data_IF_735282568272
#
_entry.id   IF_735282568272
#
_cell.length_a   1.000
_cell.length_b   1.000
_cell.length_c   1.000
_cell.angle_alpha   90.00
_cell.angle_beta   90.00
_cell.angle_gamma   90.00
#
_symmetry.space_group_name_H-M   'P 1'
#
loop_
_entity.id
_entity.type
_entity.pdbx_description
1 polymer ?
#
# COMPACT_ATOMS: atom_id res chain seq x y z
N UNK A 1 1.28 23.06 -16.17
CA UNK A 1 0.31 22.07 -15.66
C UNK A 1 0.15 22.07 -14.10
N UNK A 2 -0.98 22.36 -13.02
CA UNK A 2 -1.17 22.24 -11.91
C UNK A 2 -0.63 20.56 -12.34
N UNK A 3 0.15 19.99 -11.08
CA UNK A 3 0.43 18.76 -10.69
C UNK A 3 -0.97 17.45 -10.33
N UNK A 4 -0.84 16.69 -9.90
CA UNK A 4 -1.56 15.81 -9.25
C UNK A 4 -1.31 15.59 -7.54
N UNK A 5 -2.03 15.91 -6.52
CA UNK A 5 -1.83 15.51 -5.55
C UNK A 5 -2.30 14.13 -5.07
N UNK A 6 -1.79 13.99 -3.71
CA UNK A 6 -2.66 12.92 -3.08
C UNK A 6 -2.87 13.09 -1.33
N UNK A 7 -4.01 12.45 -1.34
CA UNK A 7 -4.34 12.58 0.16
C UNK A 7 -4.32 11.16 0.73
N UNK A 8 -3.62 10.56 1.84
CA UNK A 8 -3.07 9.84 2.42
C UNK A 8 -2.89 9.83 3.82
N UNK A 9 -3.41 8.74 4.48
CA UNK A 9 -3.64 8.60 5.90
C UNK A 9 -2.59 7.96 6.63
N UNK A 10 -1.30 8.68 7.46
CA UNK A 10 -0.50 8.08 7.94
C UNK A 10 -1.13 7.36 9.21
N UNK A 11 -0.43 6.16 9.73
CA UNK A 11 -0.77 5.89 11.60
C UNK A 11 0.20 6.42 11.96
N UNK A 12 0.61 7.59 12.71
CA UNK A 12 1.54 7.32 13.58
C UNK A 12 1.32 7.74 14.82
N UNK A 13 2.22 6.98 15.83
CA UNK A 13 1.93 7.26 17.53
C UNK A 13 0.87 7.47 18.01
N UNK A 14 -0.28 7.09 17.52
CA UNK A 14 -1.55 6.81 17.90
C UNK A 14 -2.81 7.78 17.56
N UNK A 15 -2.17 8.90 16.35
CA UNK A 15 -3.13 9.75 15.91
C UNK A 15 -3.03 9.32 14.20
N UNK A 16 -3.84 9.20 13.77
CA UNK A 16 -4.45 9.49 12.42
C UNK A 16 -4.15 11.06 11.98
N UNK A 17 -3.07 11.32 11.22
CA UNK A 17 -2.37 11.69 10.20
C UNK A 17 -2.87 11.98 8.95
N UNK A 18 -3.55 12.96 8.43
CA UNK A 18 -3.91 13.39 7.26
C UNK A 18 -2.70 13.99 6.28
N UNK A 19 -2.10 13.72 5.17
CA UNK A 19 -1.01 14.10 4.44
C UNK A 19 -1.59 14.32 2.81
N UNK A 20 -0.95 15.62 2.56
CA UNK A 20 -1.12 15.90 1.39
C UNK A 20 0.32 16.15 0.87
N UNK A 21 0.48 15.49 -0.43
CA UNK A 21 1.50 15.54 -1.09
C UNK A 21 1.81 15.89 -2.42
N UNK A 22 2.55 16.13 -3.00
CA UNK A 22 2.39 16.07 -4.73
C UNK A 22 2.77 14.74 -5.58
N UNK A 23 1.75 14.34 -6.14
CA UNK A 23 1.81 12.81 -6.71
C UNK A 23 3.40 13.14 -7.74
N UNK A 24 4.22 12.43 -7.49
CA UNK A 24 5.26 12.47 -7.95
C UNK A 24 5.37 10.70 -8.69
N UNK A 25 6.66 10.82 -10.05
CA UNK A 25 6.74 9.63 -10.34
C UNK A 25 7.63 8.17 -9.66
N UNK A 26 7.56 8.44 -8.13
CA UNK A 26 8.23 7.30 -6.91
C UNK A 26 7.14 6.41 -6.57
N UNK A 27 6.29 6.58 -7.02
CA UNK A 27 4.85 5.93 -6.32
C UNK A 27 4.23 6.45 -5.17
N UNK A 28 2.72 5.50 -5.33
CA UNK A 28 1.34 5.62 -4.21
C UNK A 28 2.00 5.46 -2.42
N UNK A 29 3.38 4.68 -2.38
CA UNK A 29 3.74 4.19 -1.08
C UNK A 29 5.16 5.22 -0.46
N UNK A 30 5.47 6.42 -1.23
CA UNK A 30 7.01 7.52 -0.87
C UNK A 30 5.98 8.06 -0.02
N UNK A 31 5.92 8.64 1.49
CA UNK A 31 5.72 9.91 2.18
C UNK A 31 6.81 10.89 1.43
N UNK A 32 7.38 10.57 0.12
CA UNK A 32 8.21 11.66 -0.03
C UNK A 32 7.03 12.85 -1.01
N UNK A 33 7.67 14.27 0.23
CA UNK A 33 7.56 15.33 -0.37
C UNK A 33 6.49 15.68 0.34
N UNK A 34 6.02 15.46 1.09
CA UNK A 34 5.11 16.16 1.82
C UNK A 34 5.04 17.11 2.39
N UNK A 35 3.73 17.82 2.08
CA UNK A 35 3.89 19.08 1.32
C UNK A 35 2.97 20.07 2.72
N UNK A 36 2.08 19.38 3.20
CA UNK A 36 1.43 19.35 4.04
C UNK A 36 0.71 18.34 5.14
N UNK A 37 0.77 18.68 6.49
CA UNK A 37 -0.09 17.37 7.30
C UNK A 37 -1.33 18.51 8.12
N UNK A 38 -2.49 17.35 8.13
CA UNK A 38 -3.31 17.91 8.36
C UNK A 38 -3.83 16.85 9.97
N UNK A 39 -4.00 17.45 11.01
CA UNK A 39 -4.36 16.95 12.40
C UNK A 39 -6.12 16.30 12.43
N UNK A 40 -6.38 16.92 11.94
CA UNK A 40 -8.32 15.99 11.62
C UNK A 40 -8.30 16.88 10.12
N UNK A 41 -9.88 15.80 10.26
CA UNK A 41 -10.74 16.13 8.51
C UNK A 41 -11.24 17.42 9.10
N UNK A 42 -11.11 18.15 9.47
CA UNK A 42 -11.84 19.72 9.47
C UNK A 42 -10.73 20.58 9.25
N UNK A 43 -9.24 20.60 9.76
CA UNK A 43 -8.05 21.05 8.83
C UNK A 43 -8.23 20.94 7.45
N UNK A 44 -8.35 19.74 6.85
CA UNK A 44 -8.11 19.31 5.28
C UNK A 44 -9.42 20.06 4.49
N UNK A 45 -10.58 20.23 5.41
CA UNK A 45 -11.67 20.55 4.42
C UNK A 45 -11.30 22.36 4.55
N UNK A 46 -10.51 23.24 5.70
CA UNK A 46 -10.82 24.17 5.13
C UNK A 46 -9.79 25.36 4.21
N UNK A 47 -8.45 23.95 3.95
CA UNK A 47 -7.64 23.81 2.58
C UNK A 47 -8.26 23.38 1.04
N UNK A 48 -9.74 22.70 1.04
CA UNK A 48 -10.07 22.17 -0.01
C UNK A 48 -10.22 22.98 -1.55
N UNK A 49 -10.75 24.32 -1.26
CA UNK A 49 -11.00 25.20 -2.06
C UNK A 49 -9.55 25.48 -2.78
N UNK A 50 -8.78 25.48 -1.70
CA UNK A 50 -6.86 25.91 -2.38
C UNK A 50 -6.48 25.00 -3.13
N UNK A 51 -6.33 23.89 -2.12
CA UNK A 51 -6.16 22.32 -3.00
C UNK A 51 -7.06 22.17 -4.52
N UNK A 52 -8.13 21.96 -4.69
CA UNK A 52 -8.57 22.13 -5.68
C UNK A 52 -8.13 23.11 -6.66
N UNK A 53 -8.09 24.30 -6.33
CA UNK A 53 -7.83 25.57 -7.53
C UNK A 53 -5.83 25.07 -7.59
N UNK A 54 -5.32 24.46 -6.88
CA UNK A 54 -3.81 24.19 -7.23
C UNK A 54 -3.47 22.98 -7.53
N UNK A 55 -4.80 21.99 -8.10
CA UNK A 55 -4.17 20.53 -8.68
C UNK A 55 -5.01 20.63 -9.77
N UNK A 56 -4.65 19.59 -10.82
CA UNK A 56 -5.69 19.12 -11.72
C UNK A 56 -6.38 18.07 -11.38
N UNK A 57 -5.71 16.80 -10.86
CA UNK A 57 -6.18 15.91 -10.20
C UNK A 57 -5.60 15.71 -8.78
N UNK A 58 -6.93 15.23 -7.69
CA UNK A 58 -6.30 14.46 -6.75
C UNK A 58 -6.99 13.61 -6.47
N UNK A 59 -6.14 12.68 -5.89
CA UNK A 59 -5.86 11.24 -5.50
C UNK A 59 -6.18 11.14 -3.95
N UNK A 60 -7.33 9.78 -3.43
CA UNK A 60 -7.59 9.60 -2.38
C UNK A 60 -7.46 8.38 -1.98
N UNK A 61 -6.41 7.96 -1.00
CA UNK A 61 -6.20 6.44 -0.70
C UNK A 61 -7.10 6.15 0.56
N UNK A 62 -7.77 5.21 0.44
CA UNK A 62 -9.01 4.53 1.37
C UNK A 62 -9.94 5.62 2.20
N UNK A 63 -10.10 6.91 1.62
CA UNK A 63 -10.71 7.43 2.55
C UNK A 63 -12.03 8.10 1.51
N UNK A 64 -12.64 7.57 1.13
CA UNK A 64 -13.57 7.96 -0.07
C UNK A 64 -14.60 9.22 0.98
N UNK A 65 -15.00 9.39 1.87
CA UNK A 65 -15.71 9.83 2.25
C UNK A 65 -15.12 11.58 2.44
N UNK A 66 -13.95 11.77 1.68
CA UNK A 66 -13.26 13.03 1.11
C UNK A 66 -14.09 13.98 -0.05
N UNK A 67 -13.85 12.51 -0.72
CA UNK A 67 -14.63 13.06 -2.31
C UNK A 67 -15.54 14.11 -2.33
N UNK A 68 -16.12 14.49 -1.16
CA UNK A 68 -17.24 14.89 -0.99
C UNK A 68 -16.55 16.90 -1.29
N UNK A 69 -15.49 17.11 -0.95
CA UNK A 69 -14.77 18.06 -0.46
C UNK A 69 -14.57 18.94 -1.86
N UNK A 70 -14.27 18.26 -2.76
CA UNK A 70 -13.43 18.42 -3.83
C UNK A 70 -15.34 18.31 -5.37
N UNK A 71 -14.58 18.63 -6.25
CA UNK A 71 -15.45 18.71 -7.53
C UNK A 71 -15.37 17.62 -7.92
N UNK A 72 -15.69 16.64 -8.30
CA UNK A 72 -15.98 15.44 -8.80
C UNK A 72 -15.32 14.87 -9.93
N UNK A 73 -15.13 15.54 -11.24
CA UNK A 73 -14.22 15.44 -12.11
C UNK A 73 -12.63 15.72 -12.00
N UNK A 74 -12.93 16.24 -10.40
CA UNK A 74 -11.06 16.06 -9.98
C UNK A 74 -10.49 14.95 -9.27
N UNK A 75 -11.35 14.37 -8.72
CA UNK A 75 -11.25 13.33 -7.62
C UNK A 75 -11.15 11.75 -8.34
N UNK A 76 -10.12 10.82 -8.06
CA UNK A 76 -9.36 9.56 -8.42
C UNK A 76 -9.32 8.87 -7.10
N UNK A 77 -10.13 7.71 -6.67
CA UNK A 77 -9.68 6.97 -5.17
C UNK A 77 -9.15 5.70 -5.96
N UNK A 78 -8.51 5.59 -4.85
CA UNK A 78 -7.38 4.17 -4.63
C UNK A 78 -7.86 3.35 -3.29
N UNK A 79 -7.98 2.33 -3.30
CA UNK A 79 -8.03 1.22 -2.14
C UNK A 79 -7.47 0.58 -2.08
N UNK A 80 -6.52 0.48 -0.83
CA UNK A 80 -5.78 -0.83 -0.38
C UNK A 80 -6.13 -1.93 0.15
N UNK A 81 -7.57 -2.42 0.39
CA UNK A 81 -8.23 -3.46 1.04
C UNK A 81 -8.63 -3.44 2.60
N UNK A 82 -7.97 -2.68 3.37
CA UNK A 82 -8.22 -2.73 4.79
C UNK A 82 -9.81 -1.71 4.87
N UNK A 83 -10.30 -0.64 4.91
CA UNK A 83 -10.57 -0.11 4.59
C UNK A 83 -12.30 -0.33 3.28
N UNK A 84 -11.99 -0.46 2.24
CA UNK A 84 -12.90 -1.25 1.42
C UNK A 84 -13.18 -2.71 1.94
N UNK A 85 -13.03 -3.70 2.18
CA UNK A 85 -13.56 -4.82 2.79
C UNK A 85 -14.43 -4.38 3.91
N UNK A 86 -14.53 -2.63 4.41
CA UNK A 86 -15.44 -2.92 5.66
C UNK A 86 -16.67 -1.79 5.20
N UNK A 87 -16.79 -1.46 4.15
CA UNK A 87 -17.68 -0.30 3.06
C UNK A 87 -18.98 -1.36 2.93
N UNK A 88 -19.77 -0.66 2.90
CA UNK A 88 -21.71 -0.89 2.96
C UNK A 88 -21.93 -1.08 1.65
N UNK A 89 -23.05 -1.42 1.11
CA UNK A 89 -23.45 -1.14 0.22
C UNK A 89 -23.54 0.22 -0.60
N UNK A 90 -24.32 1.44 0.15
CA UNK A 90 -24.25 2.60 0.00
C UNK A 90 -23.04 3.37 -0.12
N UNK A 91 -22.44 2.81 0.66
CA UNK A 91 -20.55 3.49 0.48
C UNK A 91 -20.11 2.94 -1.06
N UNK A 92 -20.62 1.78 -1.60
CA UNK A 92 -20.15 1.24 -2.82
C UNK A 92 -20.80 1.82 -3.44
N UNK A 93 -21.89 2.08 -3.73
CA UNK A 93 -22.60 3.23 -4.92
C UNK A 93 -22.24 4.21 -4.89
N UNK A 94 -21.89 4.84 -3.45
CA UNK A 94 -21.39 6.25 -3.55
C UNK A 94 -19.84 6.60 -4.16
N UNK A 95 -19.26 6.11 -4.84
CA UNK A 95 -17.76 5.49 -5.09
C UNK A 95 -17.69 5.03 -6.82
N UNK A 96 -18.83 4.71 -7.65
CA UNK A 96 -19.23 4.05 -8.73
C UNK A 96 -18.76 5.07 -9.59
N UNK A 97 -19.30 6.53 -9.22
CA UNK A 97 -19.19 7.66 -10.19
C UNK A 97 -17.79 8.36 -9.93
N UNK A 98 -16.19 7.97 -9.80
CA UNK A 98 -15.88 8.23 -9.50
C UNK A 98 -14.75 7.19 -10.42
N UNK A 99 -13.72 7.92 -10.99
CA UNK A 99 -12.65 7.09 -11.21
C UNK A 99 -11.88 6.00 -9.98
N UNK A 100 -11.80 4.96 -10.05
CA UNK A 100 -11.34 3.79 -8.64
C UNK A 100 -10.64 2.94 -9.16
N UNK A 101 -9.63 2.76 -8.46
CA UNK A 101 -8.11 2.07 -8.47
C UNK A 101 -8.31 0.93 -6.81
N UNK A 102 -7.89 -0.27 -7.56
CA UNK A 102 -7.50 -1.18 -6.43
C UNK A 102 -5.98 -1.77 -5.98
N UNK A 103 -5.71 -1.91 -5.68
CA UNK A 103 -3.98 -2.27 -5.29
C UNK A 103 -3.84 -3.59 -5.17
N UNK A 104 -5.21 -4.32 -4.95
CA UNK A 104 -5.17 -5.83 -5.20
C UNK A 104 -5.62 -6.65 -5.91
N UNK A 105 -6.12 -7.53 -6.60
CA UNK A 105 -6.84 -8.29 -7.18
C UNK A 105 -8.21 -8.89 -7.17
N UNK A 106 -8.02 -9.07 -5.63
CA UNK A 106 -9.23 -9.70 -4.97
C UNK A 106 -10.17 -8.78 -4.48
N UNK A 107 -10.03 -7.08 -4.68
CA UNK A 107 -10.55 -6.23 -4.45
C UNK A 107 -11.63 -6.14 -5.56
N UNK A 108 -11.27 -6.28 -6.93
CA UNK A 108 -12.49 -6.46 -8.26
C UNK A 108 -13.10 -6.70 -7.79
N UNK A 109 -13.48 -8.25 -6.98
CA UNK A 109 -14.71 -9.13 -6.47
C UNK A 109 -16.16 -7.95 -5.69
N UNK A 110 -15.48 -6.99 -4.92
CA UNK A 110 -15.61 -6.12 -4.03
C UNK A 110 -15.76 -4.76 -5.29
N UNK A 111 -15.38 -4.00 -5.93
CA UNK A 111 -15.65 -3.20 -6.76
C UNK A 111 -15.22 -3.81 -8.44
N UNK A 112 -16.32 -4.26 -9.04
CA UNK A 112 -15.86 -4.92 -9.99
C UNK A 112 -15.80 -3.86 -11.33
N UNK A 113 -16.26 -2.39 -11.30
CA UNK A 113 -15.81 -1.83 -11.77
C UNK A 113 -14.61 -1.02 -11.70
N UNK A 114 -13.99 -0.80 -10.79
CA UNK A 114 -12.59 -0.31 -10.88
C UNK A 114 -11.59 -1.16 -11.37
N UNK A 115 -10.11 -0.36 -11.63
CA UNK A 115 -9.12 -0.87 -12.11
C UNK A 115 -8.40 -0.99 -11.67
N UNK A 116 -7.36 -2.46 -11.61
CA UNK A 116 -6.46 -3.33 -10.49
C UNK A 116 -5.34 -2.45 -10.95
N UNK A 117 -4.76 -1.54 -10.25
CA UNK A 117 -3.28 -0.90 -10.13
C UNK A 117 -2.24 -1.40 -9.14
N UNK A 118 -1.59 -2.56 -9.42
CA UNK A 118 -0.42 -2.71 -8.76
C UNK A 118 0.50 -2.04 -8.22
N UNK A 119 0.63 -2.45 -6.92
CA UNK A 119 1.73 -1.43 -5.70
C UNK A 119 3.03 -1.02 -6.79
N UNK A 120 3.17 0.18 -6.88
CA UNK A 120 4.61 0.59 -7.41
C UNK A 120 5.77 0.16 -6.62
N UNK A 121 6.73 -0.38 -7.41
CA UNK A 121 8.07 -0.49 -6.91
C UNK A 121 9.08 0.25 -7.43
N UNK A 122 9.88 0.61 -6.74
CA UNK A 122 10.87 1.72 -7.22
C UNK A 122 12.40 0.32 -7.17
N UNK A 123 12.65 0.12 -8.31
CA UNK A 123 13.33 -1.03 -8.79
C UNK A 123 14.92 -0.49 -8.51
N UNK A 124 14.97 0.53 -8.52
CA UNK A 124 16.29 1.58 -8.41
C UNK A 124 17.04 1.28 -6.77
N UNK A 125 15.59 1.75 -6.15
CA UNK A 125 16.09 1.39 -4.79
C UNK A 125 16.06 0.08 -4.10
N UNK A 126 15.41 -0.87 -4.96
CA UNK A 126 15.67 -2.18 -4.13
C UNK A 126 16.73 -3.19 -5.25
N UNK A 127 17.78 -2.43 -5.15
CA UNK A 127 19.33 -2.94 -6.13
C UNK A 127 20.14 -3.12 -5.14
N UNK A 128 20.06 -3.77 -3.88
CA UNK A 128 21.11 -3.93 -2.90
C UNK A 128 21.51 -5.39 -3.06
N UNK A 129 23.02 -5.78 -2.35
CA UNK A 129 23.13 -6.76 -2.44
C UNK A 129 22.55 -7.96 -0.96
N UNK A 130 22.11 -8.95 -1.08
CA UNK A 130 21.52 -9.53 -0.16
C UNK A 130 22.57 -10.50 1.14
N UNK A 131 23.06 -9.71 1.62
CA UNK A 131 24.13 -10.52 2.32
C UNK A 131 24.07 -11.40 3.36
N UNK A 132 22.85 -11.49 4.02
CA UNK A 132 21.92 -11.81 5.04
C UNK A 132 22.18 -13.83 4.71
N UNK A 133 21.76 -14.44 5.67
CA UNK A 133 21.05 -15.84 6.19
C UNK A 133 20.05 -15.95 6.75
N UNK A 134 19.27 -15.60 6.76
CA UNK A 134 17.66 -16.04 7.98
C UNK A 134 16.67 -15.87 7.01
N UNK A 135 15.72 -15.74 7.79
CA UNK A 135 14.17 -15.84 7.32
C UNK A 135 13.91 -14.95 8.22
N UNK A 136 12.71 -13.88 7.50
CA UNK A 136 12.20 -12.44 8.11
C UNK A 136 10.50 -12.77 7.80
N UNK A 137 9.48 -12.69 8.78
CA UNK A 137 8.47 -12.14 8.48
C UNK A 137 8.11 -10.85 8.94
N UNK A 138 7.37 -10.06 8.61
CA UNK A 138 6.76 -8.57 8.57
C UNK A 138 5.46 -8.71 8.53
N UNK A 139 4.35 -8.18 10.19
CA UNK A 139 3.33 -8.63 9.81
C UNK A 139 2.36 -7.31 10.65
N UNK A 140 1.09 -6.96 9.57
CA UNK A 140 0.30 -5.97 10.79
C UNK A 140 -0.11 -7.02 11.63
N UNK A 141 -0.86 -7.59 12.89
CA UNK A 141 -1.70 -8.05 13.32
C UNK A 141 -2.14 -7.60 14.93
N UNK A 142 -3.20 -7.11 14.79
CA UNK A 142 -4.03 -7.70 15.52
C UNK A 142 -4.14 -8.45 16.89
N UNK A 143 -3.67 -9.68 16.52
CA UNK A 143 -3.22 -10.81 16.96
C UNK A 143 -2.52 -11.29 17.26
N UNK A 144 -0.85 -10.90 17.41
CA UNK A 144 0.65 -10.99 17.09
C UNK A 144 0.56 -12.35 17.45
N UNK A 145 0.77 -12.89 18.45
CA UNK A 145 1.03 -13.85 19.29
C UNK A 145 0.41 -15.05 18.32
N UNK A 146 -0.86 -15.07 18.12
CA UNK A 146 -1.34 -16.60 16.77
C UNK A 146 -0.50 -15.99 15.87
N UNK A 147 -0.71 -14.65 15.37
CA UNK A 147 0.06 -14.98 13.85
C UNK A 147 1.48 -15.45 13.87
N UNK A 148 2.70 -14.77 14.95
CA UNK A 148 3.56 -14.94 14.96
C UNK A 148 3.73 -16.91 15.23
N UNK A 149 2.95 -17.02 16.45
CA UNK A 149 3.36 -18.91 16.30
C UNK A 149 3.05 -19.84 15.19
N UNK A 150 2.08 -19.57 14.37
CA UNK A 150 1.12 -20.01 13.34
C UNK A 150 2.45 -19.90 12.05
N UNK A 151 3.32 -18.41 11.84
CA UNK A 151 4.32 -19.02 11.10
C UNK A 151 5.52 -19.68 11.61
N UNK A 152 5.85 -19.45 12.93
CA UNK A 152 6.77 -20.14 13.85
C UNK A 152 6.62 -21.84 13.61
N UNK A 153 5.19 -22.07 13.41
CA UNK A 153 5.31 -23.97 13.18
C UNK A 153 5.79 -24.55 11.69
N UNK A 154 5.64 -23.02 10.93
CA UNK A 154 6.10 -23.67 9.67
C UNK A 154 7.56 -23.56 9.27
N UNK A 155 8.26 -22.30 10.04
CA UNK A 155 9.31 -21.76 10.10
C UNK A 155 9.98 -21.41 11.17
N UNK A 156 10.48 -22.57 11.84
CA UNK A 156 11.20 -22.44 13.26
C UNK A 156 12.12 -20.83 13.55
N UNK A 157 12.97 -20.73 12.50
CA UNK A 157 14.05 -19.98 12.81
C UNK A 157 13.87 -18.74 12.18
N UNK A 158 12.23 -18.44 11.81
CA UNK A 158 11.78 -16.83 11.65
C UNK A 158 11.89 -16.23 12.62
N UNK A 159 12.75 -14.76 12.47
CA UNK A 159 12.78 -13.56 12.83
C UNK A 159 11.46 -12.90 12.67
N UNK A 160 10.20 -12.46 13.45
CA UNK A 160 9.27 -12.56 13.50
C UNK A 160 9.34 -10.46 13.99
N UNK A 161 8.77 -9.13 12.80
CA UNK A 161 8.54 -8.36 13.03
C UNK A 161 7.51 -7.80 13.24
N UNK A 162 6.97 -7.43 13.94
CA UNK A 162 5.49 -6.34 14.17
C UNK A 162 5.82 -5.47 13.56
N UNK A 163 5.06 -4.83 12.59
CA UNK A 163 4.91 -3.72 11.95
C UNK A 163 3.70 -2.92 12.93
N UNK A 164 3.98 -2.12 13.68
CA UNK A 164 2.92 -1.33 14.19
C UNK A 164 3.88 0.32 14.26
N UNK A 165 2.96 1.14 14.96
CA UNK A 165 3.31 2.70 15.03
C UNK A 165 4.04 3.24 15.48
N UNK A 166 5.17 2.17 16.73
CA UNK A 166 6.37 2.80 17.48
C UNK A 166 7.67 1.97 16.20
N UNK A 167 7.17 1.05 15.46
CA UNK A 167 8.35 0.04 14.77
C UNK A 167 8.11 0.30 13.17
N UNK A 168 7.99 1.67 12.82
CA UNK A 168 7.84 1.43 11.12
C UNK A 168 9.01 1.73 10.58
N UNK A 169 9.43 0.56 9.66
CA UNK A 169 10.63 0.94 8.89
C UNK A 169 9.79 1.88 7.84
N UNK A 170 10.81 3.06 7.58
CA UNK A 170 10.38 3.70 5.80
C UNK A 170 11.18 2.42 5.01
N UNK A 171 10.30 3.65 3.73
CA UNK A 171 9.96 2.76 2.59
C UNK A 171 11.65 2.53 2.28
N UNK A 172 12.88 3.86 2.36
CA UNK A 172 14.10 4.09 2.07
C UNK A 172 14.69 3.03 2.91
N UNK A 173 14.40 2.61 4.16
CA UNK A 173 15.65 1.59 4.90
C UNK A 173 15.28 0.42 4.62
N UNK A 174 14.10 -0.32 3.67
CA UNK A 174 13.54 -1.04 3.77
C UNK A 174 14.67 -2.03 3.23
N UNK A 175 15.42 -1.87 2.35
CA UNK A 175 16.49 -2.20 1.45
C UNK A 175 17.75 -2.92 2.17
N UNK A 176 18.27 -2.33 3.13
CA UNK A 176 18.49 -2.01 4.13
C UNK A 176 18.71 -3.14 5.66
N UNK A 177 17.22 -3.04 5.93
CA UNK A 177 16.72 -3.85 6.28
C UNK A 177 16.66 -5.19 5.88
N UNK A 178 15.68 -5.06 5.21
CA UNK A 178 15.12 -6.65 4.28
C UNK A 178 17.09 -7.24 3.78
N UNK A 179 17.71 -6.97 3.33
CA UNK A 179 19.35 -7.38 3.24
C UNK A 179 19.86 -7.88 3.97
N UNK A 180 19.51 -7.95 5.21
CA UNK A 180 19.98 -8.63 6.21
C UNK A 180 19.85 -10.14 6.44
N UNK A 181 18.62 -10.91 5.39
CA UNK A 181 17.28 -12.12 5.39
C UNK A 181 18.14 -12.91 3.95
N UNK A 182 17.91 -14.02 3.97
CA UNK A 182 17.39 -14.73 2.76
C UNK A 182 16.58 -15.02 2.20
N UNK A 183 15.67 -15.28 3.04
CA UNK A 183 13.96 -15.50 3.22
C UNK A 183 12.93 -14.59 3.85
N UNK A 184 11.66 -14.69 2.70
CA UNK A 184 10.82 -13.94 3.29
C UNK A 184 9.66 -14.34 3.40
N UNK A 185 8.61 -14.52 4.67
CA UNK A 185 7.59 -15.19 4.59
C UNK A 185 6.63 -13.86 3.96
N UNK A 186 5.66 -14.24 3.18
CA UNK A 186 4.58 -13.46 3.12
C UNK A 186 3.23 -13.99 2.97
N UNK A 187 3.25 -14.08 4.23
CA UNK A 187 1.86 -14.58 4.34
C UNK A 187 0.71 -13.43 5.34
N UNK A 188 -0.01 -13.54 4.56
CA UNK A 188 -1.59 -12.68 5.18
C UNK A 188 -2.40 -13.07 5.54
N UNK A 189 -2.89 -12.49 6.62
CA UNK A 189 -4.25 -13.02 7.97
C UNK A 189 -5.25 -12.24 7.77
N UNK A 190 -6.58 -13.04 8.31
CA UNK A 190 -7.78 -12.82 8.49
C UNK A 190 -7.66 -12.46 9.67
N UNK A 191 -8.86 -11.54 10.13
CA UNK A 191 -8.94 -10.81 11.22
C UNK A 191 -8.65 -11.69 12.86
N UNK A 192 -9.37 -13.15 12.20
CA UNK A 192 -9.34 -14.18 13.21
C UNK A 192 -8.11 -14.88 13.15
N UNK A 193 -7.03 -14.17 12.35
CA UNK A 193 -5.67 -15.06 12.44
C UNK A 193 -5.34 -16.18 11.40
N UNK A 194 -6.36 -16.51 10.78
CA UNK A 194 -6.64 -17.52 10.02
C UNK A 194 -5.03 -17.29 8.71
N UNK A 195 -4.27 -18.07 8.29
CA UNK A 195 -3.52 -17.74 6.74
C UNK A 195 -4.66 -17.70 5.60
N UNK A 196 -4.70 -16.48 5.13
CA UNK A 196 -4.98 -16.63 3.50
C UNK A 196 -4.07 -16.40 2.20
N UNK A 197 -5.03 -17.21 1.23
CA UNK A 197 -4.06 -17.08 0.00
C UNK A 197 -4.96 -15.66 -0.54
N UNK A 198 -4.11 -14.75 -0.77
CA UNK A 198 -4.36 -13.83 -1.96
C UNK A 198 -4.13 -14.14 -3.21
N UNK A 199 -4.74 -13.46 -4.23
CA UNK A 199 -3.56 -13.61 -5.82
C UNK A 199 -2.71 -12.88 -6.27
N UNK A 200 -2.40 -11.32 -4.85
CA UNK A 200 -1.71 -10.97 -5.19
C UNK A 200 -0.36 -10.88 -3.77
N UNK A 201 0.82 -10.97 -4.19
CA UNK A 201 1.44 -10.80 -2.73
C UNK A 201 1.81 -8.94 -2.20
N UNK A 202 2.20 -9.20 -0.85
CA UNK A 202 2.21 -7.59 -0.16
C UNK A 202 3.29 -6.83 -0.98
N UNK A 203 2.69 -5.77 -0.26
CA UNK A 203 4.24 -5.23 -1.02
C UNK A 203 5.64 -5.30 -0.24
N UNK A 204 5.46 -5.68 0.93
CA UNK A 204 7.11 -6.25 1.31
C UNK A 204 7.25 -7.50 0.52
N UNK A 205 6.71 -7.74 0.14
CA UNK A 205 6.97 -9.36 -0.68
C UNK A 205 7.52 -8.95 -1.92
N UNK A 206 7.10 -8.00 -2.91
CA UNK A 206 7.65 -7.50 -3.83
C UNK A 206 8.77 -6.90 -3.54
N UNK A 207 8.97 -6.01 -2.26
CA UNK A 207 9.94 -5.43 -2.31
C UNK A 207 11.35 -6.29 -1.60
N UNK A 208 11.13 -7.59 -0.96
CA UNK A 208 11.88 -8.37 -0.65
C UNK A 208 12.55 -9.34 -2.15
N UNK A 209 11.42 -9.58 -3.06
CA UNK A 209 11.60 -10.37 -4.10
C UNK A 209 12.37 -9.67 -5.26
N UNK A 210 12.34 -8.22 -5.32
CA UNK A 210 13.33 -7.44 -5.69
C UNK A 210 14.49 -7.31 -5.13
N UNK A 211 14.65 -7.46 -4.33
CA UNK A 211 15.72 -7.64 -3.67
C UNK A 211 16.84 -9.12 -3.70
N UNK A 212 15.91 -9.70 -4.24
CA UNK A 212 16.34 -11.35 -4.28
C UNK A 212 16.15 -12.25 -3.73
N UNK A 213 14.92 -12.00 -2.61
CA UNK A 213 15.01 -12.75 -1.45
C UNK A 213 13.75 -13.94 -2.05
N UNK A 214 14.21 -15.19 -1.72
CA UNK A 214 13.76 -15.98 -2.10
C UNK A 214 12.02 -16.13 -0.39
N UNK A 215 11.40 -15.50 -1.95
CA UNK A 215 9.88 -14.84 -1.11
C UNK A 215 8.66 -16.37 -0.76
N UNK A 216 8.21 -16.68 0.21
CA UNK A 216 7.36 -18.30 0.40
C UNK A 216 6.24 -17.18 1.21
N UNK A 217 5.30 -18.11 0.05
CA UNK A 217 3.98 -17.77 0.45
C UNK A 217 3.43 -18.49 1.60
N UNK A 218 2.30 -18.90 1.88
CA UNK A 218 1.37 -19.81 2.79
C UNK A 218 1.47 -21.08 2.89
N UNK A 219 1.32 -22.06 1.15
CA UNK A 219 1.12 -23.05 0.99
C UNK A 219 2.59 -23.74 0.74
N UNK A 220 3.66 -22.79 0.67
CA UNK A 220 5.32 -23.23 0.98
C UNK A 220 5.80 -22.68 -0.83
N UNK A 221 4.95 -22.31 -1.61
CA UNK A 221 5.08 -22.28 -2.68
C UNK A 221 6.21 -20.69 -2.74
N UNK A 222 7.18 -20.56 -4.11
CA UNK A 222 7.68 -19.12 -3.90
C UNK A 222 7.49 -18.08 -5.09
N UNK A 223 7.23 -16.78 -4.82
CA UNK A 223 7.09 -16.12 -5.52
C UNK A 223 8.08 -16.31 -7.05
N UNK A 224 7.41 -15.74 -8.59
CA UNK A 224 8.07 -15.54 -9.40
C UNK A 224 8.49 -14.45 -9.44
N UNK A 225 9.83 -14.10 -9.81
CA UNK A 225 11.05 -12.91 -10.13
C UNK A 225 9.58 -12.06 -11.70
N UNK A 226 9.08 -13.04 -12.27
CA UNK A 226 8.04 -12.29 -13.12
C UNK A 226 7.22 -11.16 -12.58
N UNK A 227 6.76 -11.39 -11.96
CA UNK A 227 5.96 -10.30 -10.80
C UNK A 227 6.46 -9.03 -10.97
N UNK A 228 7.92 -8.69 -10.68
CA UNK A 228 8.47 -7.69 -10.80
C UNK A 228 8.03 -6.71 -12.03
N UNK A 229 7.87 -7.45 -13.19
CA UNK A 229 7.44 -6.79 -14.29
C UNK A 229 6.30 -5.72 -14.09
N UNK A 230 5.23 -6.51 -13.44
CA UNK A 230 3.95 -6.00 -13.29
C UNK A 230 3.84 -4.42 -12.12
N UNK A 231 5.05 -5.02 -11.24
CA UNK A 231 5.64 -3.86 -10.36
C UNK A 231 5.90 -2.56 -10.36
N UNK A 232 6.46 -2.46 -11.45
CA UNK A 232 7.40 -1.03 -12.15
C UNK A 232 7.26 -0.12 -11.89
N UNK A 233 7.94 0.50 -11.03
CA UNK A 233 7.07 1.72 -10.97
C UNK A 233 6.75 2.85 -11.31
N UNK A 234 7.37 2.76 -12.68
CA UNK A 234 7.56 4.18 -14.18
C UNK A 234 6.05 3.67 -14.74
N UNK A 235 6.32 2.07 -15.04
CA UNK A 235 4.75 1.58 -15.46
C UNK A 235 3.70 1.52 -14.90
N UNK A 236 3.65 1.25 -13.53
CA UNK A 236 2.61 0.89 -13.19
C UNK A 236 2.26 2.92 -12.66
N UNK A 237 2.79 3.65 -12.62
CA UNK A 237 2.61 5.58 -12.75
C UNK A 237 2.07 6.08 -13.94
N UNK A 238 2.77 5.34 -15.19
CA UNK A 238 2.73 6.20 -16.35
C UNK A 238 1.29 5.44 -16.97
N UNK A 239 1.02 3.98 -16.76
CA UNK A 239 -0.50 3.65 -17.05
C UNK A 239 -1.71 4.49 -16.03
N UNK A 240 -1.46 4.48 -14.72
CA UNK A 240 -2.19 5.60 -13.65
C UNK A 240 -2.61 6.90 -14.60
N UNK A 241 -1.09 7.20 -14.49
CA UNK A 241 -1.52 9.09 -15.10
C UNK A 241 -2.08 8.86 -16.53
N UNK A 242 -2.12 7.80 -17.48
CA UNK A 242 -3.14 7.79 -18.73
C UNK A 242 -4.55 7.55 -18.51
N UNK A 243 -4.61 6.83 -17.66
CA UNK A 243 -5.87 6.56 -17.00
C UNK A 243 -6.46 7.32 -16.91
N UNK A 244 -5.92 8.71 -16.09
CA UNK A 244 -7.10 9.94 -15.28
C UNK A 244 -7.20 11.32 -15.94
N UNK A 245 -5.93 11.27 -17.22
CA UNK A 245 -5.68 12.67 -18.23
C UNK A 245 -7.39 12.68 -19.12
#
# INVERSE_FOLDING_TARGET
MAGVAEIMCEYGAGDKVLQLQQFDTMGFYQYYGVTETFKDLQSLIKRAEDIQTSYDKIVIHDYSEFKINFPKNKVVLIFHGSKLRGLDDNEIESVKEYPCFVTTSDLLDILPFATHLPAPLDRELFKKDVEGYGWIAINRSYQRDFVEKRIKEKYPDVEYYERNAGSIIRYEDMPDFLSQYKHYVDWKFTNDAEPVSLPDPSCTGIQALALGLTVHDKDGGTLSPHLLLIHDAKRVVQRFMDEIT
#
